data_IF_918078579500
#
_entry.id   IF_918078579500
#
_cell.length_a   1.000
_cell.length_b   1.000
_cell.length_c   1.000
_cell.angle_alpha   90.00
_cell.angle_beta   90.00
_cell.angle_gamma   90.00
#
_symmetry.space_group_name_H-M   'P 1'
#
loop_
_entity.id
_entity.type
_entity.pdbx_description
1 polymer ?
#
# COMPACT_ATOMS: atom_id res chain seq x y z
N UNK A 1 -12.03 -14.63 5.95
CA UNK A 1 -11.57 -13.95 6.52
C UNK A 1 -10.80 -12.70 5.33
N UNK A 2 -10.46 -11.25 5.71
CA UNK A 2 -10.17 -10.79 4.69
C UNK A 2 -8.85 -10.62 4.68
N UNK A 3 -7.85 -10.97 3.60
CA UNK A 3 -6.24 -10.68 3.54
C UNK A 3 -5.95 -9.62 2.41
N UNK A 4 -4.92 -8.95 2.79
CA UNK A 4 -4.22 -8.61 2.08
C UNK A 4 -3.10 -8.97 1.33
N UNK A 5 -2.42 -8.39 0.00
CA UNK A 5 -1.13 -8.47 0.22
C UNK A 5 -0.23 -7.10 -0.74
N UNK A 6 0.38 -6.69 0.35
CA UNK A 6 1.45 -5.38 0.22
C UNK A 6 2.46 -5.42 0.01
N UNK A 7 3.09 -4.15 -0.59
CA UNK A 7 4.30 -4.31 -0.98
C UNK A 7 4.80 -2.94 -0.41
N UNK A 8 6.11 -2.56 0.52
CA UNK A 8 6.31 -1.47 1.65
C UNK A 8 7.90 -1.31 1.36
N UNK A 9 8.16 -0.50 1.62
CA UNK A 9 9.47 0.58 1.45
C UNK A 9 10.49 0.41 2.15
N UNK A 10 11.57 1.00 2.31
CA UNK A 10 12.80 0.83 3.07
C UNK A 10 11.93 1.84 4.38
N UNK A 11 12.88 1.79 5.19
CA UNK A 11 12.31 2.70 6.80
C UNK A 11 12.56 3.78 6.44
N UNK A 12 13.37 4.38 5.90
CA UNK A 12 12.91 6.10 5.45
C UNK A 12 11.94 6.56 4.95
N UNK A 13 11.66 5.87 4.27
CA UNK A 13 10.68 5.99 3.36
C UNK A 13 9.21 5.84 3.66
N UNK A 14 8.98 4.71 4.81
CA UNK A 14 7.66 4.76 5.54
C UNK A 14 7.79 5.40 6.76
N UNK A 15 8.95 6.45 7.07
CA UNK A 15 9.14 7.40 7.98
C UNK A 15 8.50 8.62 7.63
N UNK A 16 8.86 8.90 6.57
CA UNK A 16 8.62 9.98 5.31
C UNK A 16 6.70 10.21 5.64
N UNK A 17 6.66 9.23 5.06
CA UNK A 17 5.26 9.20 4.40
C UNK A 17 4.04 8.68 5.94
N UNK A 18 4.71 8.29 7.31
CA UNK A 18 4.09 8.32 8.24
C UNK A 18 3.90 9.77 8.83
N UNK A 19 5.19 10.39 9.07
CA UNK A 19 5.08 11.78 9.04
C UNK A 19 4.14 12.70 8.39
N UNK A 20 3.50 12.50 7.30
CA UNK A 20 2.59 13.02 7.19
C UNK A 20 0.70 12.31 7.47
N UNK A 21 0.44 11.80 7.86
CA UNK A 21 -0.30 10.73 8.51
C UNK A 21 -0.42 11.80 10.53
N UNK A 22 1.21 11.43 10.94
CA UNK A 22 0.81 12.12 11.84
C UNK A 22 1.04 13.74 12.11
N UNK A 23 0.91 14.64 10.89
CA UNK A 23 0.54 15.93 10.62
C UNK A 23 -0.48 15.96 11.23
N UNK A 24 -1.36 15.39 9.88
CA UNK A 24 -2.94 15.38 10.28
C UNK A 24 -3.63 15.16 11.52
N UNK A 25 -3.08 14.27 12.18
CA UNK A 25 -3.31 13.51 13.57
C UNK A 25 -3.30 14.77 14.68
N UNK A 26 -2.23 15.68 14.47
CA UNK A 26 -1.62 16.80 15.13
C UNK A 26 -2.43 17.78 14.41
N UNK A 27 -2.85 18.18 13.69
CA UNK A 27 -3.56 18.93 13.39
C UNK A 27 -4.95 18.93 13.76
N UNK A 28 -5.32 17.76 14.41
CA UNK A 28 -6.67 17.87 14.63
C UNK A 28 -7.70 17.10 13.95
N UNK A 29 -7.29 16.73 13.00
CA UNK A 29 -8.25 16.54 11.54
C UNK A 29 -8.65 15.17 11.80
N UNK A 30 -7.93 13.56 11.53
CA UNK A 30 -8.15 12.29 11.62
C UNK A 30 -7.24 12.00 12.44
N UNK A 31 -7.30 11.35 13.43
CA UNK A 31 -6.21 9.44 13.71
C UNK A 31 -6.66 8.47 13.01
N UNK A 32 -7.85 8.35 12.17
CA UNK A 32 -8.70 6.98 11.61
C UNK A 32 -7.09 5.62 10.71
N UNK A 33 -6.44 6.78 10.07
CA UNK A 33 -5.21 5.54 9.57
C UNK A 33 -4.04 5.21 10.45
N UNK A 34 -3.92 6.21 11.42
CA UNK A 34 -3.22 6.16 12.50
C UNK A 34 -3.64 4.82 13.20
N UNK A 35 -4.69 4.54 13.42
CA UNK A 35 -5.44 3.87 14.78
C UNK A 35 -5.60 2.51 14.23
N UNK A 36 -5.14 2.27 12.58
CA UNK A 36 -5.20 0.80 12.13
C UNK A 36 -3.69 0.52 12.08
N UNK A 37 -2.93 0.90 12.99
CA UNK A 37 -1.17 0.15 13.32
C UNK A 37 -0.99 -0.42 11.88
N UNK A 38 -1.03 -0.30 10.90
CA UNK A 38 -0.44 -0.24 9.98
C UNK A 38 0.50 0.66 9.21
N UNK A 39 1.88 -0.13 8.33
CA UNK A 39 2.86 0.70 7.76
C UNK A 39 2.58 1.36 6.60
N UNK A 40 3.38 2.43 6.34
CA UNK A 40 2.90 2.75 4.82
C UNK A 40 2.83 1.34 3.78
N UNK A 41 1.94 0.74 2.86
CA UNK A 41 2.23 0.59 2.18
C UNK A 41 1.65 0.61 0.71
N UNK A 42 1.74 -0.41 -0.24
CA UNK A 42 0.75 -0.10 -1.77
C UNK A 42 0.20 -1.36 -1.72
N UNK A 43 -1.12 -1.54 -1.47
CA UNK A 43 -1.88 -2.76 -1.66
C UNK A 43 -1.82 -3.51 -3.08
N UNK A 44 -1.59 -4.43 -3.12
CA UNK A 44 -1.37 -5.17 -4.65
C UNK A 44 -2.69 -6.00 -4.61
N UNK A 45 -3.22 -6.82 -3.54
CA UNK A 45 -4.26 -7.31 -3.81
C UNK A 45 -5.18 -7.70 -2.33
N UNK A 46 -6.54 -7.90 -2.76
CA UNK A 46 -7.19 -7.94 -1.61
C UNK A 46 -8.13 -9.23 -1.66
N UNK A 47 -8.65 -10.08 -0.97
CA UNK A 47 -9.15 -11.29 -0.92
C UNK A 47 -10.33 -11.26 0.37
N UNK A 48 -11.60 -12.26 -0.09
CA UNK A 48 -11.80 -12.47 1.22
C UNK A 48 -11.79 -13.36 1.87
N UNK A 49 -11.33 -14.39 1.37
CA UNK A 49 -10.79 -15.68 2.13
C UNK A 49 -9.12 -15.94 0.94
N UNK A 50 -8.49 -16.51 1.58
CA UNK A 50 -7.11 -17.24 1.20
C UNK A 50 -6.36 -18.31 2.00
N UNK A 51 -5.78 -19.55 1.05
CA UNK A 51 -5.12 -20.76 1.90
C UNK A 51 -3.16 -19.87 2.43
N UNK A 52 -3.58 -19.29 3.50
CA UNK A 52 -2.23 -18.20 4.04
C UNK A 52 -1.06 -18.99 3.98
N UNK A 53 -0.41 -20.55 3.87
CA UNK A 53 0.37 -21.18 4.00
C UNK A 53 0.76 -20.99 2.54
N UNK A 54 -0.39 -21.57 1.30
CA UNK A 54 -0.23 -21.53 0.05
C UNK A 54 0.56 -19.88 -0.03
N UNK A 55 -0.67 -18.93 -0.06
CA UNK A 55 -0.21 -17.97 -0.29
C UNK A 55 1.24 -17.34 -0.15
N UNK A 56 1.70 -17.69 1.20
CA UNK A 56 2.94 -17.49 1.16
C UNK A 56 4.25 -17.99 0.79
N UNK A 57 3.84 -19.03 0.47
CA UNK A 57 5.00 -19.62 -0.40
C UNK A 57 5.15 -19.42 -2.14
N UNK A 58 4.01 -18.98 -2.38
CA UNK A 58 4.05 -18.22 -3.65
C UNK A 58 4.56 -17.13 -3.71
N UNK A 59 4.10 -15.97 -2.68
CA UNK A 59 5.26 -14.93 -2.38
C UNK A 59 6.56 -14.77 -2.01
N UNK A 60 6.94 -15.61 -1.22
CA UNK A 60 8.06 -15.89 -1.05
C UNK A 60 8.91 -16.21 -2.13
N UNK A 61 8.52 -17.16 -3.01
CA UNK A 61 9.33 -17.59 -4.59
C UNK A 61 9.12 -16.00 -5.44
N UNK A 62 8.33 -15.55 -5.45
CA UNK A 62 8.00 -14.09 -6.13
C UNK A 62 9.11 -13.24 -5.63
N UNK A 63 9.38 -13.00 -4.29
CA UNK A 63 10.02 -11.81 -3.60
C UNK A 63 11.46 -12.68 -4.10
N UNK A 64 11.68 -13.76 -3.98
CA UNK A 64 13.14 -14.35 -4.09
C UNK A 64 14.07 -14.06 -5.70
N UNK A 65 12.90 -13.91 -6.39
CA UNK A 65 13.31 -13.27 -8.25
C UNK A 65 13.65 -12.59 -8.02
N UNK A 66 12.79 -11.15 -7.19
CA UNK A 66 12.95 -10.19 -7.45
C UNK A 66 13.86 -9.40 -6.88
N UNK A 67 14.36 -8.28 -7.21
CA UNK A 67 15.28 -6.89 -6.19
C UNK A 67 14.83 -5.86 -5.95
N UNK A 68 14.91 -4.97 -4.76
CA UNK A 68 14.10 -4.21 -4.93
C UNK A 68 14.69 -3.05 -5.59
N UNK A 69 13.64 -2.22 -5.93
CA UNK A 69 13.58 -1.06 -7.02
C UNK A 69 12.79 0.42 -6.26
N UNK A 70 13.22 1.25 -7.66
CA UNK A 70 12.71 2.55 -6.97
C UNK A 70 11.54 2.57 -6.82
N UNK A 71 10.93 3.07 -5.56
CA UNK A 71 9.65 3.75 -5.20
C UNK A 71 9.70 5.43 -5.33
N UNK A 72 8.76 5.82 -5.87
CA UNK A 72 8.66 7.43 -6.52
C UNK A 72 7.79 8.25 -6.25
N UNK A 73 7.16 9.13 -5.76
CA UNK A 73 6.03 9.38 -5.37
C UNK A 73 5.89 11.03 -5.94
N UNK A 74 5.39 12.18 -6.71
CA UNK A 74 5.06 13.13 -7.42
C UNK A 74 3.83 13.81 -7.13
N UNK A 75 2.44 13.29 -6.55
CA UNK A 75 1.27 13.48 -6.90
C UNK A 75 0.57 13.05 -5.46
N UNK A 76 -0.10 13.68 -5.09
CA UNK A 76 -1.58 13.25 -4.52
C UNK A 76 -2.76 13.01 -5.07
N UNK A 77 -3.68 11.97 -4.72
CA UNK A 77 -4.86 11.53 -4.82
C UNK A 77 -5.49 11.17 -3.69
N UNK A 78 -7.07 11.16 -4.25
CA UNK A 78 -8.12 10.88 -3.54
C UNK A 78 -8.71 10.25 -3.72
N UNK A 79 -9.56 9.54 -3.10
CA UNK A 79 -10.74 9.00 -3.73
C UNK A 79 -11.86 9.27 -3.06
N UNK A 80 -12.83 9.85 -3.50
CA UNK A 80 -14.01 10.39 -3.15
C UNK A 80 -14.54 9.69 -2.17
N UNK A 81 -15.22 8.10 -2.90
CA UNK A 81 -16.40 7.96 -2.49
C UNK A 81 -15.79 7.23 -0.80
N UNK A 82 -14.38 7.10 -0.80
CA UNK A 82 -14.20 6.63 0.52
C UNK A 82 -13.62 7.25 1.59
N UNK A 83 -13.46 9.14 0.93
CA UNK A 83 -13.07 9.94 1.52
C UNK A 83 -11.51 9.94 1.82
N UNK A 84 -10.67 8.76 1.09
CA UNK A 84 -9.70 8.46 1.52
C UNK A 84 -8.13 9.37 0.36
N UNK A 85 -7.39 9.73 1.50
CA UNK A 85 -6.12 10.52 0.67
C UNK A 85 -5.06 9.71 0.88
N UNK A 86 -4.59 9.85 -0.57
CA UNK A 86 -3.07 9.05 -0.95
C UNK A 86 -2.13 9.66 -1.39
N UNK A 87 -0.57 9.06 -1.11
CA UNK A 87 0.09 9.37 -2.43
C UNK A 87 0.31 8.27 -3.12
N UNK A 88 0.41 8.85 -4.91
CA UNK A 88 0.15 8.24 -5.90
C UNK A 88 1.54 8.20 -6.32
N UNK A 89 2.06 6.63 -5.97
CA UNK A 89 3.49 6.49 -6.80
C UNK A 89 3.04 6.30 -8.32
N UNK A 90 4.69 6.63 -8.92
CA UNK A 90 4.52 6.81 -10.68
C UNK A 90 4.69 5.46 -10.84
N UNK A 91 3.30 5.21 -12.03
CA UNK A 91 3.12 3.68 -12.41
C UNK A 91 4.53 3.39 -13.29
N UNK A 92 5.74 2.94 -12.89
CA UNK A 92 6.91 2.65 -13.89
C UNK A 92 6.45 1.26 -14.40
N UNK A 93 7.42 0.97 -15.58
CA UNK A 93 7.49 0.03 -15.86
C UNK A 93 7.71 -1.45 -15.16
N UNK A 94 8.67 -1.51 -14.10
CA UNK A 94 8.93 -2.22 -12.81
C UNK A 94 7.66 -2.70 -12.47
N UNK A 95 7.08 -1.79 -11.67
CA UNK A 95 5.97 -1.61 -10.80
C UNK A 95 4.78 -2.47 -11.66
N UNK A 96 4.41 -1.80 -12.96
CA UNK A 96 3.16 -2.09 -13.46
C UNK A 96 3.56 -3.98 -13.51
N UNK A 97 4.93 -4.16 -14.37
CA UNK A 97 5.36 -6.06 -14.49
C UNK A 97 4.99 -6.39 -13.04
N UNK A 98 5.69 -5.79 -12.37
CA UNK A 98 5.53 -6.60 -10.77
C UNK A 98 4.23 -7.33 -10.47
N UNK A 99 2.84 -5.94 -10.25
CA UNK A 99 1.23 -6.27 -10.68
C UNK A 99 0.95 -7.50 -11.19
N UNK A 100 1.23 -7.50 -12.92
CA UNK A 100 0.63 -8.49 -13.43
C UNK A 100 1.30 -9.45 -13.35
N UNK A 101 2.60 -9.65 -13.14
CA UNK A 101 3.50 -11.19 -12.57
C UNK A 101 2.51 -11.71 -11.39
N UNK A 102 2.37 -10.78 -10.58
CA UNK A 102 1.88 -11.03 -9.02
C UNK A 102 0.00 -11.83 -9.41
N UNK A 103 -0.74 -10.45 -9.98
CA UNK A 103 -1.90 -11.17 -10.90
C UNK A 103 -1.91 -12.68 -11.30
N UNK A 104 -0.79 -12.84 -12.13
CA UNK A 104 -0.85 -14.02 -13.04
C UNK A 104 -0.33 -15.35 -12.03
N UNK A 105 0.08 -15.18 -10.95
CA UNK A 105 0.67 -16.20 -9.97
C UNK A 105 -0.32 -16.31 -8.77
N UNK A 106 -1.38 -15.26 -8.70
CA UNK A 106 -2.57 -14.97 -7.60
C UNK A 106 -4.15 -15.93 -8.49
N UNK A 107 -3.83 -16.36 -9.62
CA UNK A 107 -5.02 -16.79 -10.13
C UNK A 107 -5.99 -17.92 -9.48
N UNK A 108 -5.18 -18.42 -8.53
CA UNK A 108 -6.01 -19.99 -8.05
C UNK A 108 -6.38 -19.05 -6.90
N UNK A 109 -7.04 -18.07 -6.62
CA UNK A 109 -7.58 -17.07 -5.61
C UNK A 109 -8.19 -16.34 -6.45
N UNK A 110 -8.55 -16.31 -7.55
CA UNK A 110 -9.08 -15.06 -7.85
C UNK A 110 -10.97 -15.06 -7.48
N UNK A 111 -11.85 -16.43 -7.61
CA UNK A 111 -12.70 -16.01 -7.14
C UNK A 111 -12.83 -15.50 -5.85
N UNK A 112 -11.86 -15.61 -4.68
CA UNK A 112 -12.10 -14.65 -3.47
C UNK A 112 -11.92 -13.48 -3.82
N UNK A 113 -11.40 -12.85 -4.80
CA UNK A 113 -10.72 -11.55 -4.86
C UNK A 113 -11.29 -10.15 -4.86
N UNK A 114 -11.10 -9.31 -4.59
CA UNK A 114 -12.05 -8.07 -4.46
C UNK A 114 -11.96 -7.37 -6.21
N UNK A 115 -13.03 -6.73 -6.68
CA UNK A 115 -13.38 -6.44 -7.69
C UNK A 115 -12.33 -5.60 -8.39
N UNK A 116 -11.86 -4.89 -7.65
CA UNK A 116 -10.88 -3.71 -8.35
C UNK A 116 -9.57 -4.55 -8.97
N UNK A 117 -8.70 -6.01 -7.49
CA UNK A 117 -7.71 -6.35 -8.22
C UNK A 117 -8.19 -7.65 -9.00
N UNK A 118 -9.34 -8.05 -9.26
CA UNK A 118 -9.45 -9.04 -10.23
C UNK A 118 -8.98 -8.99 -11.90
N UNK A 119 -8.64 -7.58 -11.68
CA UNK A 119 -8.51 -7.66 -13.63
C UNK A 119 -7.18 -6.45 -13.11
N UNK A 120 -6.26 -6.73 -14.35
CA UNK A 120 -4.84 -5.49 -14.18
C UNK A 120 -5.42 -4.70 -14.27
N UNK A 121 -5.79 -4.07 -15.55
CA UNK A 121 -5.77 -2.90 -15.85
C UNK A 121 -6.67 -1.51 -15.22
N UNK A 122 -7.49 -2.35 -13.96
CA UNK A 122 -8.47 -1.58 -13.08
C UNK A 122 -7.64 -1.10 -11.30
N UNK A 123 -6.30 -1.72 -11.73
CA UNK A 123 -5.16 -1.43 -10.32
C UNK A 123 -4.86 0.29 -10.05
N UNK A 124 -5.58 0.99 -9.35
CA UNK A 124 -5.14 2.36 -9.03
C UNK A 124 -3.83 2.26 -7.89
N UNK A 125 -2.50 2.25 -8.56
CA UNK A 125 -1.52 2.29 -7.26
C UNK A 125 -1.85 3.35 -6.10
N UNK A 126 -1.33 3.16 -4.88
CA UNK A 126 -1.51 4.01 -3.78
C UNK A 126 -1.02 4.12 -2.67
N UNK A 127 -0.48 4.73 -1.85
CA UNK A 127 -0.09 4.68 -0.81
C UNK A 127 -1.01 5.77 0.26
N UNK A 128 -2.48 5.09 0.96
CA UNK A 128 -2.64 5.95 1.56
C UNK A 128 -1.86 6.74 3.24
N UNK A 129 -2.48 7.96 3.19
CA UNK A 129 -2.03 8.82 3.97
C UNK A 129 -3.05 9.43 5.06
N UNK A 130 -4.27 8.99 5.12
CA UNK A 130 -5.94 9.60 5.36
C UNK A 130 -6.67 9.06 5.05
N UNK A 131 -7.40 8.10 6.38
CA UNK A 131 -8.93 7.72 5.86
C UNK A 131 -9.74 8.97 6.69
N UNK A 132 -10.66 9.74 5.93
CA UNK A 132 -11.58 10.48 6.73
C UNK A 132 -13.13 10.20 6.86
N UNK A 133 -13.51 9.03 6.17
CA UNK A 133 -15.05 8.47 6.27
C UNK A 133 -15.65 8.57 7.59
N UNK A 134 -15.28 8.72 8.34
CA UNK A 134 -15.57 8.38 9.76
C UNK A 134 -15.75 9.69 10.69
N UNK A 135 -15.10 10.60 9.88
CA UNK A 135 -14.99 12.31 9.97
C UNK A 135 -16.11 12.79 10.08
N UNK A 136 -16.10 13.96 10.01
CA UNK A 136 -16.82 15.04 9.55
C UNK A 136 -16.64 15.67 8.09
N UNK A 137 -17.38 15.99 7.29
CA UNK A 137 -17.13 15.80 6.07
C UNK A 137 -16.12 17.20 5.30
N UNK A 138 -16.09 18.10 6.32
CA UNK A 138 -14.89 19.24 6.22
C UNK A 138 -13.17 18.47 6.47
N UNK A 139 -13.29 17.54 6.97
CA UNK A 139 -11.85 16.89 6.97
C UNK A 139 -11.36 16.35 6.15
N UNK A 140 -12.11 15.94 5.30
CA UNK A 140 -11.27 15.34 4.07
C UNK A 140 -10.79 16.23 3.16
N UNK A 141 -11.27 17.80 3.15
CA UNK A 141 -11.24 18.69 2.39
C UNK A 141 -9.65 19.58 3.11
N UNK A 142 -10.34 19.58 4.05
CA UNK A 142 -8.65 20.49 5.03
C UNK A 142 -7.73 19.51 5.09
N UNK A 143 -7.76 18.23 5.16
CA UNK A 143 -6.75 17.46 5.05
C UNK A 143 -5.70 16.90 3.71
N UNK A 144 -6.75 17.09 2.76
CA UNK A 144 -6.45 17.09 1.83
C UNK A 144 -5.51 18.67 1.43
N UNK A 145 -6.09 19.60 1.57
CA UNK A 145 -5.36 20.94 2.09
C UNK A 145 -3.88 21.19 2.47
N UNK A 146 -3.50 20.56 3.97
CA UNK A 146 -2.76 20.32 4.82
C UNK A 146 -1.70 19.48 3.80
N UNK A 147 -1.76 17.76 3.24
CA UNK A 147 -1.19 17.21 2.49
C UNK A 147 -0.38 17.78 1.41
N UNK A 148 -1.58 18.43 0.29
CA UNK A 148 -1.00 19.60 -0.45
C UNK A 148 0.01 20.61 -0.16
N UNK A 149 0.27 21.19 0.89
CA UNK A 149 1.29 22.18 1.29
C UNK A 149 2.45 21.21 1.78
N UNK A 150 2.49 20.15 2.58
CA UNK A 150 3.21 19.52 2.97
C UNK A 150 3.98 18.37 2.41
N UNK A 151 3.19 18.09 1.54
CA UNK A 151 3.94 16.61 0.71
C UNK A 151 5.01 17.57 0.09
N UNK A 152 5.99 16.98 -0.77
CA UNK A 152 7.28 17.18 -1.43
C UNK A 152 7.37 15.99 -2.10
N UNK A 153 7.95 15.63 -3.44
CA UNK A 153 8.55 14.71 -4.36
C UNK A 153 9.13 13.78 -3.15
N UNK A 154 8.80 12.83 -3.42
CA UNK A 154 9.40 11.36 -2.42
C UNK A 154 10.41 10.55 -3.41
N UNK A 155 11.15 9.87 -2.92
CA UNK A 155 11.84 8.87 -3.82
C UNK A 155 12.56 7.98 -2.81
N UNK A 156 12.52 7.08 -2.88
CA UNK A 156 12.46 5.58 -2.46
C UNK A 156 12.48 4.12 -2.47
N UNK A 157 12.52 2.94 -1.71
CA UNK A 157 12.69 1.88 -2.49
C UNK A 157 11.67 0.90 -1.95
N UNK A 158 10.92 0.36 -2.65
CA UNK A 158 9.71 -0.73 -2.74
C UNK A 158 11.11 -1.93 -2.33
N UNK A 159 10.87 -3.17 -1.29
CA UNK A 159 11.81 -3.98 -0.25
C UNK A 159 11.23 -4.86 -0.08
N UNK A 160 10.26 -4.96 -0.16
CA UNK A 160 9.46 -5.94 0.28
C UNK A 160 8.23 -6.35 0.30
N UNK A 161 7.81 -7.72 0.40
CA UNK A 161 6.06 -7.45 -0.11
C UNK A 161 5.62 -8.50 1.45
N UNK A 162 3.90 -8.27 1.72
CA UNK A 162 3.73 -9.31 2.82
C UNK A 162 2.25 -9.36 2.44
N UNK A 163 2.06 -10.80 3.20
CA UNK A 163 0.51 -11.11 3.57
C UNK A 163 -0.32 -10.52 4.78
N UNK A 164 -0.95 -9.99 4.73
CA UNK A 164 -1.93 -9.43 5.68
C UNK A 164 -3.19 -9.79 6.42
N UNK A 165 -3.42 -9.82 7.43
CA UNK A 165 -5.04 -10.03 7.47
C UNK A 165 -5.53 -8.75 7.67
N UNK A 166 -6.78 -8.05 7.38
CA UNK A 166 -7.28 -7.10 7.66
C UNK A 166 -8.09 -7.09 8.80
N UNK A 167 -7.80 -6.81 9.79
CA UNK A 167 -8.33 -6.88 11.13
C UNK A 167 -7.96 -5.57 11.73
N UNK A 168 -8.54 -4.92 12.92
CA UNK A 168 -8.50 -3.93 13.23
C UNK A 168 -7.57 -3.71 14.84
N UNK A 169 -6.73 -3.57 15.07
CA UNK A 169 -5.86 -3.58 14.66
C UNK A 169 -4.94 -4.39 13.10
N UNK A 170 -4.42 -4.01 12.26
CA UNK A 170 -3.75 -5.17 11.04
C UNK A 170 -2.63 -5.60 11.55
N UNK A 171 -3.05 -7.27 11.33
CA UNK A 171 -1.96 -7.95 11.47
C UNK A 171 -1.19 -8.65 10.38
N UNK A 172 0.05 -8.04 10.42
CA UNK A 172 1.35 -8.82 9.70
C UNK A 172 0.98 -10.33 9.99
N UNK A 173 1.26 -11.35 8.63
CA UNK A 173 1.50 -12.44 8.93
C UNK A 173 2.75 -13.24 8.75
N UNK A 174 2.83 -12.31 7.49
CA UNK A 174 4.47 -12.93 6.67
C UNK A 174 4.72 -11.88 6.00
N UNK A 175 6.22 -11.49 5.87
CA UNK A 175 6.85 -10.56 5.04
C UNK A 175 8.23 -11.13 4.12
N UNK A 176 8.51 -10.64 3.58
CA UNK A 176 9.46 -11.68 2.40
C UNK A 176 10.04 -10.33 1.34
N UNK A 177 11.44 -9.92 1.89
CA UNK A 177 12.30 -9.31 1.08
C UNK A 177 12.27 -9.51 -0.31
N UNK A 178 12.81 -8.45 -1.12
CA UNK A 178 13.00 -8.56 -2.05
C UNK A 178 14.62 -8.62 -2.42
N UNK A 179 15.54 -9.21 -2.84
CA UNK A 179 17.20 -9.38 -3.20
C UNK A 179 17.52 -7.63 -2.89
N UNK A 180 17.95 -7.82 -2.11
CA UNK A 180 19.48 -6.87 -2.39
C UNK A 180 20.26 -6.72 -3.34
N UNK A 181 20.77 -5.78 -3.81
CA UNK A 181 21.62 -5.52 -4.92
C UNK A 181 23.02 -5.49 -3.99
N UNK A 182 23.63 -7.09 -4.89
CA UNK A 182 24.83 -7.27 -4.09
C UNK A 182 25.73 -6.42 -4.59
N UNK A 183 25.74 -5.25 -4.05
CA UNK A 183 27.03 -4.20 -4.45
C UNK A 183 28.72 -5.09 -5.00
N UNK A 184 28.74 -4.92 -6.04
CA UNK A 184 30.10 -5.21 -6.84
C UNK A 184 31.21 -4.31 -6.95
#
# INVERSE_FOLDING_TARGET
>A
MRYAIEMYFDKETEEKIMRLAQKIADAGLSTKYLEWKTRPHVTLAVYNDIDVDRCAQLLQKFANDRKAFPALFDAVGMFNYTKTIFLSPIMTRSLYELHSELYALMQEFEASAWEWYKQPDCWVPHCTVALTSEDEENVFYEASDLVLHEFKKLEGVYTSVGLVKITFPVEELKTFDFREELVK
#
